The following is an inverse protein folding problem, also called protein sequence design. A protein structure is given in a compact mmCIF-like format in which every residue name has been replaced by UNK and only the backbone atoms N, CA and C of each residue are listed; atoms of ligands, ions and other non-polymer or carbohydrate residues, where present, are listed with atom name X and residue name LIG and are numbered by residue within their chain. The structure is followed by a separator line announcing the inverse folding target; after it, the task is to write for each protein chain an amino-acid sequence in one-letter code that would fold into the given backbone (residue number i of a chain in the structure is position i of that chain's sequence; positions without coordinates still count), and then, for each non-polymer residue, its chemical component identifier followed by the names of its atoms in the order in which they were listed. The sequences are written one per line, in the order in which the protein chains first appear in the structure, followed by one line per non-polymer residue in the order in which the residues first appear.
data_IF_701896559247
#
_entry.id   IF_701896559247
#
_cell.length_a   1.000
_cell.length_b   1.000
_cell.length_c   1.000
_cell.angle_alpha   90.00
_cell.angle_beta   90.00
_cell.angle_gamma   90.00
#
_symmetry.space_group_name_H-M   'P 1'
#
loop_
_entity.id
_entity.type
_entity.pdbx_description
1 polymer ?
#
# COMPACT_ATOMS: atom_id res chain seq x y z
N UNK A 1 -13.60 -18.24 13.45
CA UNK A 1 -14.43 -17.17 12.08
C UNK A 1 -13.59 -17.93 10.80
N UNK A 2 -14.23 -18.30 9.94
CA UNK A 2 -13.56 -18.80 8.66
C UNK A 2 -13.27 -17.49 7.94
N UNK A 3 -11.91 -16.49 7.18
CA UNK A 3 -11.48 -15.85 6.85
C UNK A 3 -11.95 -15.80 5.41
N UNK A 4 -12.93 -14.92 4.85
CA UNK A 4 -14.08 -14.65 3.72
C UNK A 4 -12.90 -13.71 3.38
N UNK A 5 -12.31 -14.31 1.86
CA UNK A 5 -11.15 -13.07 1.45
C UNK A 5 -11.17 -13.27 -0.19
N UNK A 6 -10.77 -12.34 -0.78
CA UNK A 6 -10.19 -11.99 -2.33
C UNK A 6 -9.59 -13.52 -2.75
N UNK A 7 -9.70 -14.19 -3.53
CA UNK A 7 -9.86 -15.81 -4.27
C UNK A 7 -8.76 -15.74 -5.26
N UNK A 8 -9.67 -14.80 -6.18
CA UNK A 8 -9.21 -14.09 -7.40
C UNK A 8 -9.74 -12.77 -8.35
N UNK A 9 -8.75 -12.79 -9.22
CA UNK A 9 -9.53 -11.16 -9.45
C UNK A 9 -8.71 -11.06 -11.42
N UNK A 10 -9.89 -10.51 -12.05
CA UNK A 10 -9.46 -10.36 -13.65
C UNK A 10 -10.19 -9.17 -13.74
N UNK A 11 -9.07 -8.34 -14.04
CA UNK A 11 -9.79 -6.90 -14.62
C UNK A 11 -8.97 -6.50 -16.08
N UNK A 12 -9.95 -5.79 -16.54
CA UNK A 12 -9.52 -5.05 -17.63
C UNK A 12 -9.42 -3.75 -17.29
N UNK A 13 -7.70 -2.77 -17.21
CA UNK A 13 -7.35 -2.08 -17.17
C UNK A 13 -8.35 -0.94 -18.11
N UNK A 14 -9.40 -0.20 -17.44
CA UNK A 14 -9.53 0.97 -17.74
C UNK A 14 -8.48 1.88 -18.81
N UNK A 15 -9.37 1.94 -19.94
CA UNK A 15 -8.04 3.23 -20.70
C UNK A 15 -6.68 3.23 -21.07
N UNK A 16 -6.43 1.93 -20.93
CA UNK A 16 -5.28 1.01 -21.45
C UNK A 16 -5.77 0.24 -22.68
N UNK A 17 -5.00 -0.11 -23.31
CA UNK A 17 -5.52 -0.84 -25.05
C UNK A 17 -5.81 -1.79 -24.58
N UNK A 18 -5.26 -3.30 -23.99
CA UNK A 18 -5.38 -4.23 -23.44
C UNK A 18 -5.03 -4.85 -22.62
N UNK A 19 -4.56 -4.10 -21.66
CA UNK A 19 -4.07 -4.51 -20.10
C UNK A 19 -4.95 -5.20 -19.34
N UNK A 20 -4.69 -6.79 -19.22
CA UNK A 20 -5.52 -7.36 -17.90
C UNK A 20 -4.51 -7.78 -17.09
N UNK A 21 -5.28 -7.81 -16.04
CA UNK A 21 -4.47 -8.19 -14.30
C UNK A 21 -5.47 -9.67 -14.09
N UNK A 22 -4.84 -10.69 -14.45
CA UNK A 22 -4.82 -12.15 -13.91
C UNK A 22 -4.50 -12.30 -13.10
N UNK A 23 -5.08 -12.64 -11.64
CA UNK A 23 -3.98 -13.48 -10.61
C UNK A 23 -4.93 -14.18 -9.66
N UNK A 24 -4.70 -15.05 -9.59
CA UNK A 24 -4.80 -16.13 -8.17
C UNK A 24 -4.36 -15.63 -6.54
N UNK A 25 -5.18 -14.85 -5.90
CA UNK A 25 -4.45 -14.44 -4.66
C UNK A 25 -4.83 -15.88 -3.25
N UNK A 26 -5.70 -16.57 -3.32
CA UNK A 26 -5.89 -18.10 -2.28
C UNK A 26 -5.95 -17.28 -0.93
N UNK A 27 -6.82 -15.74 -0.76
CA UNK A 27 -7.07 -15.75 0.02
C UNK A 27 -5.83 -14.54 0.45
N UNK A 28 -5.02 -14.14 -0.15
CA UNK A 28 -2.85 -14.52 0.55
C UNK A 28 -3.42 -12.25 0.16
N UNK A 29 -2.91 -11.80 0.98
CA UNK A 29 -2.26 -9.88 0.34
C UNK A 29 -1.40 -9.67 -1.12
N UNK A 30 -1.92 -8.80 -2.13
CA UNK A 30 -1.63 -8.67 -2.96
C UNK A 30 -0.41 -7.83 -2.78
N UNK A 31 0.55 -7.46 -3.12
CA UNK A 31 1.24 -6.58 -3.25
C UNK A 31 1.54 -6.03 -5.39
N UNK A 32 1.21 -4.79 -5.51
CA UNK A 32 1.29 -4.62 -7.41
C UNK A 32 2.71 -3.64 -7.55
N UNK A 33 3.09 -4.13 -8.13
CA UNK A 33 4.36 -3.21 -8.50
C UNK A 33 4.31 -3.11 -10.18
N UNK A 34 5.85 -2.63 -10.74
CA UNK A 34 5.95 -2.16 -12.26
C UNK A 34 6.37 -0.96 -12.21
N UNK A 35 6.83 -0.16 -13.98
CA UNK A 35 7.27 0.65 -14.28
C UNK A 35 6.40 1.77 -13.41
N UNK A 36 7.21 2.93 -13.79
CA UNK A 36 6.72 4.48 -13.78
C UNK A 36 5.06 4.19 -14.83
N UNK A 37 3.79 5.00 -14.45
CA UNK A 37 2.88 5.12 -15.26
C UNK A 37 2.85 3.87 -16.15
N UNK A 38 2.97 2.31 -15.43
CA UNK A 38 1.98 1.52 -16.21
C UNK A 38 0.71 0.97 -15.59
N UNK A 39 0.37 1.71 -14.98
CA UNK A 39 -1.49 1.91 -14.18
C UNK A 39 -1.62 1.73 -12.36
N UNK A 40 -0.84 1.62 -12.13
CA UNK A 40 -0.95 1.15 -10.47
C UNK A 40 -2.04 1.41 -9.93
N UNK A 41 -1.78 2.69 -9.87
CA UNK A 41 -3.15 3.99 -8.73
C UNK A 41 -4.36 3.65 -9.39
N UNK A 42 -4.45 3.68 -10.75
CA UNK A 42 -5.92 3.40 -11.82
C UNK A 42 -6.20 1.95 -11.56
N UNK A 43 -5.46 1.13 -11.48
CA UNK A 43 -5.44 -0.24 -11.15
C UNK A 43 -6.51 -0.14 -9.72
N UNK A 44 -5.63 0.19 -8.83
CA UNK A 44 -6.07 0.59 -7.02
C UNK A 44 -7.41 1.08 -7.17
N UNK A 45 -7.34 1.96 -7.70
CA UNK A 45 -8.84 2.67 -7.82
C UNK A 45 -10.03 2.18 -8.45
N UNK A 46 -10.06 1.48 -9.56
CA UNK A 46 -10.59 0.39 -10.46
C UNK A 46 -11.43 -0.30 -9.25
N UNK A 47 -10.43 -1.17 -8.65
CA UNK A 47 -10.96 -2.53 -7.59
C UNK A 47 -11.57 -1.91 -6.98
N UNK A 48 -11.11 -0.66 -5.81
CA UNK A 48 -11.78 0.27 -5.07
C UNK A 48 -12.83 0.05 -5.32
N UNK A 49 -13.53 0.98 -6.11
CA UNK A 49 -14.45 1.11 -7.26
C UNK A 49 -15.56 0.03 -7.49
N UNK A 50 -15.00 -1.43 -8.09
CA UNK A 50 -15.91 -2.31 -8.16
C UNK A 50 -16.00 -3.06 -6.32
N UNK A 51 -15.06 -3.27 -5.25
CA UNK A 51 -15.65 -3.29 -4.45
C UNK A 51 -16.68 -2.71 -3.69
N UNK A 52 -17.08 -1.59 -3.66
CA UNK A 52 -18.11 -0.53 -3.38
C UNK A 52 -19.38 -0.75 -4.21
N UNK A 53 -19.17 -0.87 -5.14
CA UNK A 53 -20.47 -1.63 -5.93
C UNK A 53 -20.75 -2.89 -5.34
N UNK A 54 -19.68 -3.65 -5.56
CA UNK A 54 -20.17 -5.23 -4.40
C UNK A 54 -20.54 -5.29 -3.08
N UNK A 55 -20.51 -4.43 -2.44
CA UNK A 55 -21.30 -4.13 -1.01
C UNK A 55 -22.46 -3.31 -1.00
N UNK A 56 -22.17 -2.49 -1.98
CA UNK A 56 -23.89 -1.98 -2.60
C UNK A 56 -24.75 -2.91 -3.18
N UNK A 57 -24.47 -4.07 -3.22
CA UNK A 57 -25.25 -5.15 -4.19
C UNK A 57 -25.77 -4.31 -5.67
N UNK A 58 -25.10 -3.78 -6.05
CA UNK A 58 -25.20 -3.23 -7.17
C UNK A 58 -24.32 -3.98 -8.80
N UNK A 59 -24.07 -4.85 -8.13
CA UNK A 59 -23.14 -6.12 -9.14
C UNK A 59 -24.15 -6.94 -9.61
N UNK A 60 -24.94 -6.94 -11.01
CA UNK A 60 -25.86 -7.98 -10.99
C UNK A 60 -25.18 -9.28 -12.03
N UNK A 61 -25.98 -10.47 -11.63
CA UNK A 61 -25.32 -11.44 -12.77
C UNK A 61 -25.27 -10.91 -14.17
N UNK A 62 -24.63 -11.69 -14.81
CA UNK A 62 -25.06 -11.25 -16.55
C UNK A 62 -25.84 -11.86 -16.97
N UNK A 63 -25.98 -12.84 -16.70
CA UNK A 63 -27.84 -12.94 -17.28
C UNK A 63 -28.95 -12.32 -16.69
N UNK A 64 -28.78 -11.70 -15.87
CA UNK A 64 -29.66 -10.52 -15.30
C UNK A 64 -29.90 -9.41 -16.08
N UNK A 65 -28.24 -9.01 -16.67
CA UNK A 65 -28.60 -7.63 -17.08
C UNK A 65 -28.81 -7.73 -18.78
N UNK A 66 -28.11 -8.89 -19.10
CA UNK A 66 -28.71 -9.22 -20.62
C UNK A 66 -30.43 -9.57 -20.85
N UNK A 67 -30.83 -9.96 -20.01
CA UNK A 67 -32.46 -10.06 -19.51
C UNK A 67 -32.82 -8.81 -19.82
N UNK A 68 -32.59 -7.72 -18.85
CA UNK A 68 -32.91 -6.53 -18.72
C UNK A 68 -33.08 -5.89 -19.92
N UNK A 69 -30.95 -6.17 -20.59
CA UNK A 69 -30.94 -5.27 -22.04
C UNK A 69 -31.71 -5.59 -22.97
N UNK A 70 -32.30 -6.95 -23.24
CA UNK A 70 -32.78 -7.36 -23.98
C UNK A 70 -34.64 -6.90 -24.34
N UNK A 71 -34.74 -6.96 -22.66
CA UNK A 71 -36.18 -6.24 -22.59
C UNK A 71 -36.38 -4.54 -22.69
N UNK A 72 -35.34 -4.01 -22.59
CA UNK A 72 -35.30 -2.70 -22.77
C UNK A 72 -35.61 -2.30 -24.25
N UNK A 73 -34.32 -3.24 -24.85
CA UNK A 73 -34.28 -3.24 -26.86
C UNK A 73 -35.23 -3.36 -27.17
N UNK A 74 -36.00 -4.60 -26.96
CA UNK A 74 -37.11 -4.85 -27.18
C UNK A 74 -38.66 -3.58 -27.43
N UNK A 75 -38.15 -2.84 -25.99
CA UNK A 75 -39.18 -1.77 -25.84
C UNK A 75 -39.02 -0.71 -26.73
N UNK A 76 -37.48 -0.40 -26.96
CA UNK A 76 -37.37 0.48 -27.28
C UNK A 76 -37.62 0.69 -29.27
N UNK A 77 -37.43 -0.52 -29.54
CA UNK A 77 -38.09 -1.22 -30.86
C UNK A 77 -39.25 -0.59 -31.18
N UNK A 78 -39.99 -1.16 -30.11
CA UNK A 78 -41.85 -0.77 -30.50
C UNK A 78 -41.70 1.01 -30.31
N UNK A 79 -41.15 1.68 -29.66
CA UNK A 79 -41.55 3.05 -29.13
C UNK A 79 -41.12 3.97 -29.90
N UNK A 80 -42.14 4.60 -30.44
CA UNK A 80 -41.96 5.61 -30.91
C UNK A 80 -41.08 6.90 -30.72
N UNK A 81 -40.12 7.57 -31.12
CA UNK A 81 -39.10 8.46 -30.86
C UNK A 81 -40.14 9.97 -29.88
N UNK A 82 -41.03 10.01 -30.68
CA UNK A 82 -42.15 10.64 -30.10
C UNK A 82 -42.86 10.70 -29.09
N UNK A 83 -42.40 9.51 -28.79
CA UNK A 83 -43.39 8.76 -27.08
C UNK A 83 -42.60 9.34 -25.78
N UNK A 84 -43.14 9.55 -25.27
CA UNK A 84 -42.89 10.38 -23.46
C UNK A 84 -41.38 9.27 -23.02
N UNK A 85 -41.88 8.06 -23.23
CA UNK A 85 -40.73 7.20 -22.49
C UNK A 85 -39.42 6.57 -23.14
N UNK A 86 -39.63 7.18 -24.72
CA UNK A 86 -38.39 6.97 -25.84
C UNK A 86 -37.21 7.08 -24.88
N UNK A 87 -36.70 8.57 -24.44
CA UNK A 87 -35.53 8.73 -23.81
C UNK A 87 -35.18 7.77 -22.78
N UNK A 88 -36.30 7.33 -22.08
CA UNK A 88 -36.30 6.13 -20.55
C UNK A 88 -35.78 5.00 -21.14
N UNK A 89 -35.83 4.44 -21.99
CA UNK A 89 -35.71 3.22 -22.60
C UNK A 89 -33.99 3.79 -23.42
N UNK A 90 -33.80 4.56 -24.09
CA UNK A 90 -32.65 4.49 -24.80
C UNK A 90 -31.37 4.90 -23.22
N UNK A 91 -32.07 5.56 -22.33
CA UNK A 91 -30.76 5.60 -21.17
C UNK A 91 -30.62 4.72 -20.32
N UNK A 92 -31.62 3.67 -20.47
CA UNK A 92 -31.52 2.42 -19.90
C UNK A 92 -30.64 1.15 -20.41
N UNK A 93 -30.79 0.78 -21.91
CA UNK A 93 -30.03 0.45 -23.26
C UNK A 93 -28.79 0.91 -22.48
N UNK A 94 -28.46 1.87 -22.89
CA UNK A 94 -27.19 2.84 -22.78
C UNK A 94 -26.33 2.27 -21.40
N UNK A 95 -27.39 2.10 -20.09
CA UNK A 95 -27.01 1.82 -18.86
C UNK A 95 -26.39 0.07 -18.86
N UNK A 96 -27.87 -0.61 -19.20
CA UNK A 96 -27.28 -1.59 -19.46
C UNK A 96 -26.10 -2.63 -20.21
N UNK A 97 -26.08 -1.76 -21.29
CA UNK A 97 -24.66 -1.82 -22.18
C UNK A 97 -23.54 -1.68 -21.43
N UNK A 98 -23.18 -0.70 -21.29
CA UNK A 98 -22.15 -0.58 -19.90
C UNK A 98 -21.43 -1.40 -19.05
N UNK A 99 -22.90 -1.78 -18.19
CA UNK A 99 -23.23 -2.69 -17.30
C UNK A 99 -22.86 -4.07 -18.35
N UNK A 100 -22.91 -4.64 -18.50
CA UNK A 100 -22.94 -5.79 -19.42
C UNK A 100 -21.27 -5.94 -19.92
N UNK A 101 -20.80 -4.58 -20.59
CA UNK A 101 -19.23 -4.33 -21.16
C UNK A 101 -18.03 -4.78 -19.36
N UNK A 102 -18.64 -3.88 -18.66
CA UNK A 102 -18.26 -3.84 -17.30
C UNK A 102 -17.99 -5.77 -16.55
N UNK A 103 -19.09 -6.10 -16.39
CA UNK A 103 -19.33 -7.70 -16.13
C UNK A 103 -17.97 -8.42 -16.86
N UNK A 104 -18.15 -7.73 -18.15
CA UNK A 104 -17.08 -9.47 -19.25
C UNK A 104 -15.63 -8.56 -18.99
N UNK A 105 -15.42 -7.39 -18.58
CA UNK A 105 -14.21 -7.15 -18.28
C UNK A 105 -13.46 -6.68 -16.36
N UNK A 106 -14.89 -6.89 -15.84
CA UNK A 106 -14.02 -7.07 -14.54
C UNK A 106 -15.09 -8.01 -13.40
N UNK A 107 -14.12 -9.28 -13.14
CA UNK A 107 -14.50 -9.87 -12.08
C UNK A 107 -13.87 -10.26 -10.85
N UNK A 108 -14.22 -10.66 -9.77
CA UNK A 108 -13.97 -10.96 -8.34
C UNK A 108 -14.19 -11.74 -7.98
N UNK A 109 -13.34 -13.27 -7.60
CA UNK A 109 -14.03 -14.27 -6.45
C UNK A 109 -13.68 -13.82 -4.93
N UNK A 110 -14.51 -14.56 -4.57
CA UNK A 110 -14.63 -14.28 -2.85
C UNK A 110 -14.47 -15.76 -2.55
N UNK A 111 -14.16 -16.18 -1.14
CA UNK A 111 -14.34 -17.59 -1.21
C UNK A 111 -15.12 -18.24 -0.27
N UNK A 112 -16.09 -16.75 0.34
CA UNK A 112 -17.15 -16.89 0.96
C UNK A 112 -18.16 -15.78 1.13
N UNK A 113 -19.22 -15.71 0.02
CA UNK A 113 -19.93 -14.24 0.30
C UNK A 113 -20.99 -13.95 0.85
N UNK A 114 -21.46 -15.44 1.74
CA UNK A 114 -22.62 -14.97 2.79
C UNK A 114 -21.87 -14.48 3.95
N UNK A 115 -20.45 -15.16 4.45
CA UNK A 115 -20.16 -14.96 5.36
C UNK A 115 -19.50 -13.84 5.07
N UNK A 116 -19.62 -13.27 4.09
CA UNK A 116 -18.32 -11.64 4.13
C UNK A 116 -19.60 -10.57 4.51
N UNK A 117 -20.82 -11.00 3.78
CA UNK A 117 -22.17 -10.10 3.62
C UNK A 117 -22.61 -10.47 5.35
N UNK A 118 -22.65 -11.30 5.95
CA UNK A 118 -22.56 -11.60 7.95
C UNK A 118 -21.61 -10.05 8.16
N UNK A 119 -20.54 -10.53 7.69
CA UNK A 119 -19.60 -9.44 8.51
C UNK A 119 -20.12 -8.07 7.80
N UNK A 120 -20.29 -7.75 7.06
CA UNK A 120 -20.24 -6.19 6.39
C UNK A 120 -21.87 -5.63 7.36
N UNK A 121 -22.88 -6.94 7.43
CA UNK A 121 -24.23 -6.25 7.82
C UNK A 121 -23.88 -6.22 9.58
N UNK A 122 -22.85 -7.20 9.75
CA UNK A 122 -22.34 -7.15 11.82
C UNK A 122 -21.90 -5.57 11.85
N UNK A 123 -21.44 -4.92 11.27
CA UNK A 123 -20.46 -3.88 11.43
C UNK A 123 -19.08 -4.69 11.86
N UNK A 124 -18.92 -5.72 11.53
CA UNK A 124 -17.64 -6.13 11.90
C UNK A 124 -16.24 -6.23 10.59
N UNK A 125 -16.93 -5.64 9.32
CA UNK A 125 -15.83 -5.62 8.30
C UNK A 125 -15.38 -4.12 8.18
N UNK A 126 -14.13 -3.89 7.15
CA UNK A 126 -14.12 -2.34 6.78
C UNK A 126 -13.23 -2.62 5.20
N UNK A 127 -13.84 -1.53 4.44
CA UNK A 127 -13.16 -1.41 3.06
C UNK A 127 -12.43 0.06 3.18
N UNK A 128 -11.51 0.36 2.95
CA UNK A 128 -10.62 1.33 2.99
C UNK A 128 -9.29 1.34 1.87
N UNK A 129 -9.71 3.01 1.24
CA UNK A 129 -8.63 3.01 0.20
C UNK A 129 -8.20 4.39 1.07
N UNK A 130 -6.59 4.17 0.29
CA UNK A 130 -5.84 5.12 1.47
C UNK A 130 -4.79 5.49 -0.38
N UNK A 131 -4.92 6.70 -0.34
CA UNK A 131 -4.47 7.73 -1.71
C UNK A 131 -2.75 7.70 -1.05
N UNK A 132 -2.17 7.73 -2.69
CA UNK A 132 -0.54 8.27 -2.34
C UNK A 132 -0.06 9.74 -1.81
N UNK A 133 -0.39 10.63 -1.99
CA UNK A 133 -0.81 11.79 -1.44
C UNK A 133 -1.45 11.97 0.03
N UNK A 134 -1.76 11.06 0.82
CA UNK A 134 -2.31 11.15 1.97
C UNK A 134 -1.41 12.31 2.57
N UNK A 135 -1.81 13.33 3.23
CA UNK A 135 -1.77 13.71 4.29
C UNK A 135 -2.24 13.48 5.57
N UNK A 136 -1.79 13.86 6.85
CA UNK A 136 -1.90 13.53 8.01
C UNK A 136 -3.19 14.77 8.43
N UNK A 137 -4.01 14.63 7.79
CA UNK A 137 -4.93 16.57 7.94
C UNK A 137 -5.12 16.00 9.30
N UNK A 138 -5.23 16.27 10.01
CA UNK A 138 -5.61 16.52 11.39
C UNK A 138 -5.69 15.53 12.76
N UNK A 139 -4.59 14.27 12.07
CA UNK A 139 -4.37 13.43 13.71
C UNK A 139 -4.63 14.52 14.77
N UNK A 140 -4.14 15.62 14.55
CA UNK A 140 -3.97 16.71 16.07
C UNK A 140 -5.69 16.98 16.52
N UNK A 141 -5.94 17.05 17.45
CA UNK A 141 -6.98 17.15 17.78
C UNK A 141 -7.04 18.42 18.62
N UNK A 142 -8.26 19.41 18.35
CA UNK A 142 -8.11 21.01 18.76
C UNK A 142 -8.27 21.16 20.90
N UNK A 143 -7.86 19.82 20.73
CA UNK A 143 -7.63 20.10 22.52
C UNK A 143 -9.49 19.99 22.70
N UNK A 144 -9.87 19.52 22.37
CA UNK A 144 -11.59 19.21 22.98
C UNK A 144 -11.71 18.10 23.34
N UNK A 145 -12.05 17.79 25.00
CA UNK A 145 -12.39 16.69 25.45
C UNK A 145 -13.66 16.03 24.78
N UNK A 146 -13.93 15.07 24.00
CA UNK A 146 -15.45 14.66 24.10
C UNK A 146 -15.44 13.15 25.42
N UNK A 147 -16.75 12.84 25.15
CA UNK A 147 -16.62 11.88 26.06
C UNK A 147 -16.37 10.25 25.74
N UNK A 148 -15.98 9.54 26.17
CA UNK A 148 -15.75 8.11 25.41
C UNK A 148 -16.46 7.58 24.52
N UNK A 149 -18.19 7.74 25.05
CA UNK A 149 -19.73 7.45 24.35
C UNK A 149 -19.68 7.89 23.13
N UNK A 150 -19.27 9.38 23.21
CA UNK A 150 -19.62 9.96 22.17
C UNK A 150 -18.44 9.73 21.08
N UNK A 151 -17.89 9.45 21.47
CA UNK A 151 -16.51 9.47 20.46
C UNK A 151 -16.47 8.08 19.84
N UNK A 152 -17.31 6.81 20.76
CA UNK A 152 -17.88 5.68 20.52
C UNK A 152 -19.17 5.30 19.19
N UNK A 153 -19.80 6.45 19.71
CA UNK A 153 -21.19 6.40 18.84
C UNK A 153 -21.22 7.22 17.81
N UNK A 154 -20.19 8.36 17.53
CA UNK A 154 -19.69 8.95 16.16
C UNK A 154 -19.23 7.97 15.36
N UNK A 155 -18.21 7.21 15.69
CA UNK A 155 -17.76 5.86 14.87
C UNK A 155 -18.71 4.39 14.54
N UNK A 156 -19.61 4.14 15.28
CA UNK A 156 -20.38 3.04 15.15
C UNK A 156 -21.57 3.90 13.90
N UNK A 157 -21.97 4.75 14.05
CA UNK A 157 -22.50 5.53 12.66
C UNK A 157 -21.69 6.12 11.72
N UNK A 158 -20.25 5.89 11.28
CA UNK A 158 -19.54 6.19 9.67
C UNK A 158 -19.94 4.89 9.13
N UNK A 159 -19.47 4.94 8.26
CA UNK A 159 -19.42 4.38 7.10
C UNK A 159 -18.28 3.46 7.46
N UNK A 160 -18.64 1.92 6.69
CA UNK A 160 -16.79 1.40 6.80
C UNK A 160 -16.03 2.10 6.24
N UNK A 161 -16.09 2.72 5.11
CA UNK A 161 -15.61 3.59 4.13
C UNK A 161 -14.76 4.95 4.86
N UNK A 162 -15.48 5.36 5.44
CA UNK A 162 -14.64 7.14 6.26
C UNK A 162 -13.71 6.85 7.01
N UNK A 163 -12.94 8.05 6.90
CA UNK A 163 -11.66 8.34 7.32
C UNK A 163 -11.75 8.33 9.25
N UNK A 164 -11.07 7.77 10.31
CA UNK A 164 -11.51 7.89 11.23
C UNK A 164 -10.13 8.35 12.07
N UNK A 165 -8.97 8.63 11.04
CA UNK A 165 -7.89 8.68 11.55
C UNK A 165 -7.74 10.07 12.35
N UNK A 166 -8.54 11.24 12.15
CA UNK A 166 -8.65 12.45 13.43
C UNK A 166 -9.31 12.39 14.09
N UNK A 167 -9.62 10.99 14.83
CA UNK A 167 -10.22 10.90 16.38
C UNK A 167 -9.33 10.19 17.31
N UNK A 168 -8.20 9.82 16.51
CA UNK A 168 -6.37 9.23 16.98
C UNK A 168 -6.47 10.32 18.58
N UNK A 169 -6.15 11.63 18.49
CA UNK A 169 -5.67 11.53 19.68
C UNK A 169 -6.44 12.11 20.67
N UNK A 170 -7.58 12.56 20.17
CA UNK A 170 -9.09 12.99 20.51
C UNK A 170 -9.36 11.52 22.09
N UNK A 171 -9.18 10.49 20.90
CA UNK A 171 -9.07 8.82 21.40
C UNK A 171 -8.54 8.26 22.32
N UNK A 172 -7.06 8.69 22.45
CA UNK A 172 -6.17 8.71 23.25
C UNK A 172 -6.35 9.38 24.57
N UNK A 173 -6.29 10.71 24.45
CA UNK A 173 -6.60 11.73 25.48
C UNK A 173 -8.01 11.48 26.83
N UNK A 174 -9.27 11.10 25.56
CA UNK A 174 -10.44 10.69 26.14
C UNK A 174 -10.47 9.26 27.22
N UNK A 175 -9.26 8.21 26.59
CA UNK A 175 -9.38 7.17 27.22
C UNK A 175 -8.76 6.58 28.14
N UNK A 176 -7.24 7.65 28.15
CA UNK A 176 -6.23 8.21 29.38
C UNK A 176 -6.86 8.51 30.45
N UNK A 177 -7.97 9.45 30.41
CA UNK A 177 -8.70 10.22 31.30
C UNK A 177 -9.84 8.95 31.88
N UNK A 178 -10.55 8.25 30.80
CA UNK A 178 -11.43 7.34 31.20
C UNK A 178 -10.70 6.69 32.39
N UNK A 179 -9.81 5.92 32.04
CA UNK A 179 -8.92 4.90 32.53
C UNK A 179 -8.17 5.32 33.81
N UNK A 180 -7.87 6.54 34.27
CA UNK A 180 -7.37 7.04 34.96
C UNK A 180 -8.22 7.43 36.25
N UNK A 181 -9.92 7.75 35.79
CA UNK A 181 -11.09 7.96 36.71
C UNK A 181 -11.35 6.31 36.98
N UNK A 182 -11.20 5.34 36.28
CA UNK A 182 -11.41 3.73 36.39
C UNK A 182 -10.74 3.88 37.82
N UNK A 183 -9.35 3.75 37.27
CA UNK A 183 -8.17 3.20 38.41
C UNK A 183 -8.42 4.17 39.44
N UNK A 184 -9.10 5.09 39.42
CA UNK A 184 -8.59 6.41 40.70
C UNK A 184 -10.12 5.67 41.62
N UNK A 185 -10.97 5.46 41.17
CA UNK A 185 -12.57 5.24 42.14
C UNK A 185 -13.15 3.96 41.89
N UNK A 186 -12.98 3.11 40.58
CA UNK A 186 -13.65 1.81 40.82
C UNK A 186 -12.22 0.73 40.65
N UNK A 187 -12.32 0.27 42.25
CA UNK A 187 -11.72 -1.22 42.12
C UNK A 187 -11.39 -1.79 41.49
N UNK A 188 -11.48 -1.66 40.28
CA UNK A 188 -11.68 -3.10 39.23
C UNK A 188 -10.41 -3.02 38.55
N UNK A 189 -10.14 -4.06 38.75
CA UNK A 189 -8.51 -4.46 38.01
C UNK A 189 -8.07 -5.10 36.79
N UNK A 190 -9.29 -5.59 36.27
CA UNK A 190 -9.22 -6.07 35.08
C UNK A 190 -9.75 -5.34 34.03
N UNK A 191 -10.42 -3.77 34.26
CA UNK A 191 -10.36 -2.68 33.99
C UNK A 191 -9.40 -2.22 33.66
N UNK A 192 -8.16 -2.20 34.72
CA UNK A 192 -7.07 -1.27 34.43
C UNK A 192 -6.09 -1.78 33.68
N UNK A 193 -5.92 -3.53 34.07
CA UNK A 193 -5.11 -4.33 33.17
C UNK A 193 -5.29 -4.10 31.50
N UNK A 194 -6.82 -4.27 31.38
CA UNK A 194 -7.48 -3.93 30.14
C UNK A 194 -6.54 -2.44 29.33
N UNK A 195 -7.37 -1.58 30.06
CA UNK A 195 -7.05 -0.08 29.69
C UNK A 195 -4.81 0.17 29.64
N UNK A 196 -4.12 -0.45 30.52
CA UNK A 196 -2.92 -0.31 30.42
C UNK A 196 -2.20 -1.12 29.40
N UNK A 197 -2.98 -2.27 29.09
CA UNK A 197 -2.52 -3.22 27.98
C UNK A 197 -2.58 -2.55 26.71
N UNK A 198 -4.04 -1.72 26.21
CA UNK A 198 -3.73 -1.15 25.46
C UNK A 198 -3.01 -0.05 25.04
N UNK A 199 -2.75 0.89 26.25
CA UNK A 199 -1.83 1.73 25.46
C UNK A 199 -0.16 1.28 25.85
N UNK A 200 -0.35 0.47 26.21
CA UNK A 200 1.25 -0.41 26.25
C UNK A 200 1.38 -1.28 24.64
N UNK A 201 0.02 -1.71 23.98
CA UNK A 201 0.16 -2.28 22.64
C UNK A 201 0.31 -1.21 21.86
N UNK A 202 -0.29 0.13 21.77
CA UNK A 202 -0.42 1.55 20.62
C UNK A 202 0.95 1.92 20.58
N UNK A 203 1.66 2.01 21.89
CA UNK A 203 3.32 2.61 22.47
C UNK A 203 4.14 1.44 21.76
N UNK A 204 4.31 0.34 21.37
CA UNK A 204 4.81 -0.73 20.93
C UNK A 204 4.44 -0.60 19.45
N UNK A 205 2.94 -0.69 19.02
CA UNK A 205 2.93 -0.42 17.46
C UNK A 205 3.88 0.83 17.21
N UNK A 206 3.64 1.94 17.78
CA UNK A 206 4.45 3.52 17.69
C UNK A 206 6.03 2.99 17.87
N UNK A 207 6.62 2.49 18.51
CA UNK A 207 8.15 1.88 18.41
C UNK A 207 8.46 1.41 17.06
N UNK A 208 7.55 0.41 17.38
CA UNK A 208 8.04 -0.68 15.70
C UNK A 208 7.92 0.19 14.45
N UNK A 209 7.19 1.49 14.34
CA UNK A 209 6.96 2.22 13.07
C UNK A 209 7.90 3.16 12.84
N UNK A 210 8.54 3.54 13.85
CA UNK A 210 9.44 4.69 14.43
C UNK A 210 10.59 4.11 14.72
N UNK A 211 10.95 2.88 14.44
CA UNK A 211 11.81 2.17 14.82
C UNK A 211 12.65 2.41 16.06
N UNK A 212 12.27 3.13 16.89
CA UNK A 212 12.65 3.69 18.24
C UNK A 212 12.28 2.62 19.25
N UNK A 213 12.95 1.56 20.01
CA UNK A 213 12.76 1.00 20.88
C UNK A 213 12.47 1.89 22.31
N UNK A 214 13.12 2.51 22.65
CA UNK A 214 13.09 3.70 23.98
C UNK A 214 12.05 5.06 23.35
N UNK A 215 11.20 4.64 22.57
CA UNK A 215 9.74 5.86 22.54
C UNK A 215 8.57 5.81 23.28
N UNK A 216 8.89 6.72 23.80
CA UNK A 216 7.59 6.96 25.48
C UNK A 216 6.34 7.92 24.38
N UNK A 217 4.84 7.09 24.80
CA UNK A 217 4.16 8.07 24.74
C UNK A 217 3.37 8.34 25.67
N UNK A 218 4.13 10.06 26.27
CA UNK A 218 2.85 10.33 27.38
C UNK A 218 2.85 11.54 27.33
N UNK A 219 1.25 11.57 28.46
CA UNK A 219 0.52 11.84 28.84
C UNK A 219 0.68 13.64 29.26
N UNK A 220 0.41 14.76 28.75
CA UNK A 220 0.32 15.95 29.66
C UNK A 220 -1.14 16.29 29.88
N UNK A 221 -1.58 16.90 30.92
CA UNK A 221 -2.49 17.07 31.73
C UNK A 221 -3.01 18.01 31.31
N UNK A 222 -1.81 19.32 31.46
CA UNK A 222 -1.99 20.92 31.28
C UNK A 222 -2.91 20.99 30.15
N UNK A 223 -2.01 20.20 29.21
CA UNK A 223 -2.47 20.55 27.79
C UNK A 223 -3.40 19.65 27.51
N UNK A 224 -3.88 18.52 27.79
CA UNK A 224 -4.80 17.56 27.29
C UNK A 224 -4.70 16.83 25.88
N UNK A 225 -2.86 16.47 26.06
CA UNK A 225 -2.19 15.99 25.08
C UNK A 225 -1.13 14.96 24.98
N UNK A 226 -1.45 14.32 24.19
CA UNK A 226 -0.51 13.51 24.14
C UNK A 226 1.11 13.78 23.18
N UNK A 227 2.45 13.70 24.06
CA UNK A 227 3.47 13.84 23.69
C UNK A 227 4.60 12.59 23.08
N UNK A 228 5.32 11.98 21.92
CA UNK A 228 5.94 11.49 21.62
C UNK A 228 7.60 11.96 21.90
N UNK A 229 8.23 10.85 23.05
CA UNK A 229 9.36 11.33 23.27
C UNK A 229 10.11 10.04 22.84
N UNK A 230 11.38 10.81 22.19
CA UNK A 230 12.21 10.07 21.41
C UNK A 230 13.79 10.17 22.48
N UNK A 231 14.48 9.57 22.30
CA UNK A 231 16.49 9.89 22.31
C UNK A 231 16.83 10.79 21.25
N UNK A 232 17.63 11.81 22.24
CA UNK A 232 17.70 12.92 21.36
C UNK A 232 17.03 13.53 20.81
N UNK A 233 15.48 13.87 21.14
CA UNK A 233 14.65 15.01 20.70
C UNK A 233 14.24 15.47 21.57
N UNK A 234 13.37 16.74 21.51
CA UNK A 234 12.40 17.17 21.94
C UNK A 234 11.13 16.63 21.88
N UNK A 235 10.35 16.59 23.22
CA UNK A 235 9.18 16.24 22.99
C UNK A 235 8.32 16.66 22.12
N UNK A 236 7.33 16.01 21.17
CA UNK A 236 6.56 16.69 19.87
C UNK A 236 5.51 16.35 20.16
N UNK A 237 4.55 16.47 19.34
CA UNK A 237 3.14 15.55 19.10
C UNK A 237 2.74 15.62 17.58
N UNK A 238 1.91 15.34 17.54
CA UNK A 238 1.60 13.96 16.82
C UNK A 238 1.64 15.39 14.67
N UNK A 239 1.30 16.33 14.83
CA UNK A 239 1.63 17.72 14.25
C UNK A 239 2.84 17.84 13.69
N UNK A 240 3.61 17.24 14.25
CA UNK A 240 5.30 17.93 13.83
C UNK A 240 5.61 16.91 13.61
N UNK A 241 5.04 15.15 12.85
CA UNK A 241 6.01 14.18 12.78
C UNK A 241 6.18 14.65 10.62
N UNK A 242 7.34 14.29 10.52
CA UNK A 242 7.73 13.94 8.85
C UNK A 242 6.61 13.72 8.20
N UNK A 243 6.44 14.16 6.90
CA UNK A 243 5.42 13.32 5.90
C UNK A 243 5.19 12.14 5.68
N UNK A 244 6.20 11.19 5.84
CA UNK A 244 6.87 9.99 5.88
C UNK A 244 5.58 9.12 7.38
N UNK A 245 6.18 9.48 8.61
CA UNK A 245 5.80 8.73 9.35
C UNK A 245 3.94 9.22 9.58
N UNK A 246 4.35 10.89 9.66
CA UNK A 246 2.32 10.94 9.04
C UNK A 246 1.67 10.47 8.77
N UNK A 247 2.40 9.85 7.13
CA UNK A 247 1.56 9.27 6.27
C UNK A 247 1.21 7.91 7.00
N UNK A 248 2.15 7.11 7.28
CA UNK A 248 1.60 6.03 7.82
C UNK A 248 0.88 5.45 9.27
N UNK A 249 1.13 7.10 9.72
CA UNK A 249 0.55 7.06 10.98
C UNK A 249 -0.95 7.13 10.72
N UNK A 250 -0.66 7.53 9.68
CA UNK A 250 -2.85 8.34 9.59
C UNK A 250 -3.49 6.69 9.00
N UNK A 251 -2.61 5.84 8.61
CA UNK A 251 -3.37 4.60 7.90
C UNK A 251 -3.38 3.97 9.27
N UNK A 252 -2.52 3.34 10.09
CA UNK A 252 -2.36 2.75 11.66
C UNK A 252 -3.83 3.36 12.53
N UNK A 253 -3.28 4.74 12.37
CA UNK A 253 -5.13 5.35 13.00
C UNK A 253 -6.33 5.42 12.45
N UNK A 254 -6.31 5.51 11.46
CA UNK A 254 -7.59 4.84 11.21
C UNK A 254 -8.11 3.50 11.47
N UNK A 255 -7.23 2.52 11.16
CA UNK A 255 -7.47 1.21 11.44
C UNK A 255 -7.66 0.86 12.67
N UNK A 256 -6.46 1.35 13.71
CA UNK A 256 -6.88 1.56 15.06
C UNK A 256 -7.99 2.06 15.65
N UNK A 257 -8.63 2.96 15.17
CA UNK A 257 -9.96 3.71 15.46
C UNK A 257 -11.02 2.51 14.87
N UNK A 258 -11.18 2.08 13.81
CA UNK A 258 -12.50 1.37 13.20
C UNK A 258 -12.11 0.32 14.39
N UNK A 259 -11.11 -0.72 15.06
CA UNK A 259 -11.01 -1.65 16.07
C UNK A 259 -11.52 -1.18 17.41
N UNK A 260 -11.00 0.32 17.86
CA UNK A 260 -11.62 0.62 19.02
C UNK A 260 -13.58 0.92 19.06
N UNK A 261 -13.47 1.90 17.96
CA UNK A 261 -15.16 1.97 18.39
C UNK A 261 -16.15 1.09 17.87
N UNK A 262 -15.74 0.11 16.86
CA UNK A 262 -16.84 -1.31 17.14
C UNK A 262 -16.20 -2.34 18.20
N UNK A 263 -15.66 -2.09 18.88
CA UNK A 263 -15.45 -3.16 19.93
C UNK A 263 -14.79 -3.99 19.84
N UNK A 264 -13.80 -4.31 18.24
CA UNK A 264 -14.02 -5.27 17.84
C UNK A 264 -12.20 -5.64 18.20
N UNK A 265 -11.72 -6.90 18.69
CA UNK A 265 -10.02 -6.67 18.75
C UNK A 265 -9.43 -6.67 17.20
N UNK A 266 -8.07 -6.08 17.41
CA UNK A 266 -7.60 -5.59 16.44
C UNK A 266 -6.73 -7.32 15.27
N UNK A 267 -6.49 -8.30 16.05
CA UNK A 267 -6.85 -9.80 15.75
C UNK A 267 -8.29 -10.04 14.89
N UNK A 268 -8.98 -9.51 15.32
CA UNK A 268 -10.18 -9.96 14.75
C UNK A 268 -10.79 -9.47 13.58
N UNK A 269 -10.72 -7.83 13.59
CA UNK A 269 -10.99 -7.18 12.31
C UNK A 269 -10.73 -7.89 11.23
N UNK A 270 -11.80 -8.11 10.10
CA UNK A 270 -11.51 -8.56 9.17
C UNK A 270 -11.96 -7.34 7.62
N UNK A 271 -11.53 -7.40 6.86
CA UNK A 271 -11.46 -5.92 5.86
C UNK A 271 -11.05 -6.62 4.96
N UNK A 272 -10.78 -5.49 3.86
CA UNK A 272 -10.55 -4.98 2.58
C UNK A 272 -9.76 -3.70 2.73
N UNK A 273 -8.08 -3.73 2.36
CA UNK A 273 -7.79 -2.27 2.77
C UNK A 273 -6.73 -2.22 1.40
N UNK A 274 -6.78 -1.28 0.81
CA UNK A 274 -6.25 -0.74 -0.48
C UNK A 274 -4.86 0.37 -0.32
N UNK A 275 -3.97 0.72 -0.06
CA UNK A 275 -2.95 1.47 0.25
C UNK A 275 -2.27 1.41 -1.33
N UNK A 276 -2.16 2.91 -2.02
CA UNK A 276 -1.72 3.29 -2.91
C UNK A 276 -0.42 3.97 -2.70
N UNK A 277 0.85 3.44 -3.38
CA UNK A 277 2.05 3.77 -2.45
C UNK A 277 2.29 3.76 -1.22
N UNK A 278 2.23 2.53 -0.87
CA UNK A 278 2.44 2.18 0.71
C UNK A 278 4.19 2.80 1.27
N UNK A 279 4.97 2.99 0.52
CA UNK A 279 6.42 3.59 0.68
C UNK A 279 6.27 5.08 0.19
N UNK A 280 5.20 5.77 -0.07
CA UNK A 280 5.45 6.97 -0.33
C UNK A 280 5.54 7.88 0.97
N UNK A 281 6.76 8.77 0.57
CA UNK A 281 7.65 9.94 1.08
C UNK A 281 8.31 8.76 2.59
N UNK A 282 8.45 7.32 2.52
CA UNK A 282 8.84 6.72 3.69
C UNK A 282 10.64 6.81 3.41
N UNK A 283 11.17 6.64 4.40
CA UNK A 283 12.82 6.37 4.58
C UNK A 283 12.76 4.89 4.19
N UNK A 284 13.93 4.22 3.53
CA UNK A 284 14.53 2.84 3.22
C UNK A 284 13.99 2.11 4.14
N UNK A 285 14.39 2.14 5.49
CA UNK A 285 14.49 1.50 6.56
C UNK A 285 13.23 1.21 7.06
N UNK A 286 12.10 1.99 6.83
CA UNK A 286 11.10 1.70 7.33
C UNK A 286 10.18 1.05 6.29
N UNK A 287 10.40 1.70 4.75
CA UNK A 287 9.97 1.21 3.81
C UNK A 287 9.75 -0.90 3.66
N UNK A 288 11.36 -1.62 4.17
CA UNK A 288 11.42 -2.92 4.37
C UNK A 288 10.80 -3.78 5.44
N UNK A 289 9.80 -2.77 6.51
CA UNK A 289 9.17 -3.41 7.09
C UNK A 289 7.93 -3.03 7.44
N UNK A 290 7.28 -1.78 6.71
CA UNK A 290 6.12 -1.35 6.91
C UNK A 290 4.88 -2.35 6.75
N UNK A 291 4.96 -3.23 5.31
CA UNK A 291 3.62 -3.98 4.67
C UNK A 291 3.89 -5.53 6.09
N UNK A 292 5.56 -5.55 6.61
CA UNK A 292 5.37 -6.29 7.50
C UNK A 292 4.32 -6.12 8.97
N UNK A 293 4.55 -4.92 9.43
CA UNK A 293 4.02 -4.22 10.38
C UNK A 293 2.68 -4.12 10.46
N UNK A 294 2.03 -3.80 9.27
CA UNK A 294 0.34 -3.95 8.91
C UNK A 294 -0.20 -4.96 9.00
N UNK A 295 0.29 -6.40 8.28
CA UNK A 295 0.22 -7.65 8.09
C UNK A 295 0.02 -8.16 9.58
N UNK A 296 1.23 -7.83 10.47
CA UNK A 296 1.01 -8.64 11.90
C UNK A 296 0.00 -7.75 13.12
N UNK A 297 0.00 -6.32 12.80
CA UNK A 297 -1.13 -5.07 13.02
C UNK A 297 -2.62 -5.44 13.43
N UNK A 298 -2.81 -6.21 11.89
CA UNK A 298 -4.24 -6.63 11.25
C UNK A 298 -4.63 -7.85 10.91
N UNK A 299 -4.05 -8.51 11.04
CA UNK A 299 -3.95 -10.15 10.21
C UNK A 299 -4.81 -10.32 9.48
N UNK A 300 -6.07 -10.09 10.17
CA UNK A 300 -7.42 -10.46 9.63
C UNK A 300 -7.96 -9.65 8.10
N UNK A 301 -7.08 -8.56 7.98
CA UNK A 301 -7.15 -8.04 6.89
C UNK A 301 -6.35 -8.33 5.49
N UNK A 302 -7.41 -8.41 4.47
CA UNK A 302 -6.63 -8.54 3.73
C UNK A 302 -6.45 -7.27 2.53
N UNK A 303 -4.63 -6.88 2.53
CA UNK A 303 -3.89 -5.82 1.88
C UNK A 303 -3.73 -5.58 0.52
N UNK A 304 -3.86 -5.19 -0.09
CA UNK A 304 -4.05 -4.96 -1.11
C UNK A 304 -3.33 -3.57 -2.09
N UNK A 305 -1.64 -3.33 -1.94
CA UNK A 305 -0.73 -2.48 -2.36
C UNK A 305 -0.28 -2.33 -3.34
N UNK A 306 0.12 -0.69 -3.52
CA UNK A 306 0.81 -0.56 -4.99
C UNK A 306 2.19 0.03 -4.32
N UNK A 307 3.34 -0.74 -4.86
CA UNK A 307 4.99 0.10 -4.77
C UNK A 307 5.73 0.36 -5.64
N UNK A 308 6.59 0.88 -5.63
CA UNK A 308 7.60 1.43 -6.38
C UNK A 308 8.62 0.96 -5.49
N UNK A 309 9.11 0.69 -4.27
CA UNK A 309 10.21 0.63 -4.03
C UNK A 309 10.22 -0.96 -3.88
N UNK A 310 11.45 -1.69 -4.25
CA UNK A 310 11.84 -2.87 -4.15
C UNK A 310 11.79 -3.19 -3.28
N UNK A 311 12.35 -2.83 -1.60
CA UNK A 311 12.16 -2.55 -0.43
C UNK A 311 11.09 -3.17 0.52
N UNK A 312 10.09 -2.70 -0.32
CA UNK A 312 8.38 -3.58 0.15
C UNK A 312 8.84 -4.96 -0.47
N UNK A 313 8.93 -4.88 -1.96
CA UNK A 313 8.84 -6.10 -2.49
C UNK A 313 9.36 -7.47 -1.92
N UNK A 314 10.93 -7.13 -1.27
CA UNK A 314 11.86 -7.98 -1.01
C UNK A 314 11.15 -8.67 0.72
N UNK A 315 10.65 -7.46 1.19
CA UNK A 315 10.52 -7.62 2.50
C UNK A 315 9.59 -8.73 3.13
N UNK A 316 8.39 -9.09 1.97
CA UNK A 316 7.14 -9.99 2.18
C UNK A 316 7.63 -11.53 1.71
N UNK A 317 6.85 -12.70 2.43
CA UNK A 317 7.29 -14.05 2.17
C UNK A 317 6.22 -14.67 2.42
N UNK A 318 4.47 -13.90 2.65
CA UNK A 318 3.15 -14.35 2.37
C UNK A 318 2.36 -13.28 1.78
N UNK A 319 2.89 -13.17 0.63
CA UNK A 319 2.13 -12.04 -0.19
C UNK A 319 2.21 -12.72 -1.67
N UNK A 320 0.96 -12.13 -2.27
CA UNK A 320 1.29 -12.56 -4.10
C UNK A 320 1.87 -10.63 -4.66
N UNK A 321 3.38 -10.91 -5.39
CA UNK A 321 3.63 -9.79 -5.62
C UNK A 321 3.30 -9.90 -7.26
N UNK A 322 2.65 -8.90 -7.53
CA UNK A 322 2.58 -8.57 -8.91
C UNK A 322 3.11 -7.77 -9.93
N UNK A 323 4.00 -7.90 -10.97
CA UNK A 323 4.04 -7.18 -11.89
C UNK A 323 3.54 -6.52 -13.07
N UNK A 324 2.52 -4.87 -13.07
CA UNK A 324 1.78 -4.55 -13.63
C UNK A 324 2.71 -3.99 -15.05
N UNK A 325 3.64 -3.97 -15.06
CA UNK A 325 4.32 -3.88 -16.42
C UNK A 325 4.26 -5.21 -17.12
N UNK A 326 4.53 -5.75 -16.91
CA UNK A 326 4.48 -7.52 -17.22
C UNK A 326 3.74 -8.16 -17.48
N UNK A 327 2.75 -7.96 -16.61
CA UNK A 327 1.31 -8.61 -16.61
C UNK A 327 1.22 -10.19 -15.63
N UNK A 328 1.96 -10.61 -15.23
CA UNK A 328 2.02 -11.51 -13.98
C UNK A 328 2.79 -11.61 -12.83
N UNK A 329 2.10 -12.75 -12.46
CA UNK A 329 3.00 -12.66 -10.75
C UNK A 329 4.12 -12.93 -10.87
N UNK A 330 5.03 -12.76 -9.94
CA UNK A 330 6.63 -12.62 -9.73
C UNK A 330 6.40 -13.80 -8.54
N UNK A 331 7.42 -14.43 -8.88
CA UNK A 331 8.13 -15.74 -8.08
C UNK A 331 8.84 -15.31 -7.03
N UNK A 332 8.96 -15.85 -5.69
CA UNK A 332 9.77 -15.40 -4.28
C UNK A 332 10.47 -14.84 -4.26
N UNK A 333 10.76 -13.04 -4.81
CA UNK A 333 11.77 -12.37 -4.67
C UNK A 333 12.85 -11.97 -3.65
N UNK A 334 12.43 -12.88 -2.28
CA UNK A 334 13.54 -12.84 -1.49
C UNK A 334 14.77 -13.46 -1.73
N UNK A 335 15.35 -14.05 -2.75
CA UNK A 335 16.21 -14.60 -2.99
C UNK A 335 16.78 -13.81 -3.84
N UNK A 336 16.30 -12.84 -4.57
CA UNK A 336 16.80 -11.68 -5.58
C UNK A 336 17.62 -11.17 -4.85
N UNK A 337 18.95 -10.44 -5.51
CA UNK A 337 19.52 -9.10 -5.12
C UNK A 337 18.68 -7.94 -5.41
N UNK A 338 19.11 -6.85 -4.53
CA UNK A 338 18.50 -5.68 -4.81
C UNK A 338 18.51 -4.85 -6.59
N UNK A 339 19.94 -5.17 -6.63
CA UNK A 339 20.29 -4.70 -8.35
C UNK A 339 19.74 -5.35 -9.05
N UNK A 340 19.00 -6.78 -9.15
CA UNK A 340 18.13 -7.37 -9.94
C UNK A 340 16.92 -7.08 -10.22
N UNK A 341 16.55 -6.59 -9.04
CA UNK A 341 15.00 -6.12 -9.42
C UNK A 341 15.22 -5.12 -9.16
N UNK A 342 16.11 -3.94 -9.20
CA UNK A 342 15.89 -2.38 -9.83
C UNK A 342 16.20 -2.42 -11.15
N UNK A 343 16.55 -3.48 -12.11
CA UNK A 343 17.40 -3.23 -13.61
C UNK A 343 15.96 -4.16 -13.90
N UNK A 344 15.69 -5.46 -13.44
CA UNK A 344 14.78 -6.45 -13.93
C UNK A 344 13.32 -6.26 -13.79
N UNK A 345 12.95 -5.69 -12.85
CA UNK A 345 11.81 -5.19 -12.11
C UNK A 345 10.93 -3.77 -12.63
N UNK A 346 12.13 -2.89 -12.28
CA UNK A 346 11.92 -1.23 -12.29
C UNK A 346 12.10 -0.52 -13.32
N UNK A 347 13.16 -1.39 -13.94
CA UNK A 347 13.80 -0.91 -15.32
C UNK A 347 14.69 0.29 -14.93
N UNK A 348 15.34 0.30 -13.98
CA UNK A 348 15.98 1.18 -13.23
C UNK A 348 17.79 0.77 -13.21
N UNK A 349 18.50 1.37 -14.10
CA UNK A 349 20.19 0.93 -14.14
C UNK A 349 20.57 1.31 -12.25
N UNK A 350 21.29 0.44 -11.78
CA UNK A 350 21.81 0.44 -10.55
C UNK A 350 23.09 1.21 -10.32
N UNK A 351 23.74 1.29 -11.82
CA UNK A 351 24.92 2.44 -11.56
C UNK A 351 24.15 3.84 -12.17
N UNK A 352 25.47 4.06 -11.91
CA UNK A 352 25.77 6.04 -12.34
C UNK A 352 25.85 5.88 -13.91
N UNK A 353 24.78 7.06 -14.87
CA UNK A 353 24.89 7.14 -15.88
C UNK A 353 26.57 7.34 -16.11
N UNK A 354 26.99 8.05 -15.65
CA UNK A 354 28.34 8.25 -16.02
C UNK A 354 29.29 7.55 -15.94
N UNK A 355 29.41 6.66 -14.52
CA UNK A 355 30.10 5.39 -14.56
C UNK A 355 29.69 4.21 -15.50
N UNK A 356 28.38 4.16 -16.09
CA UNK A 356 27.76 3.15 -17.11
C UNK A 356 29.01 3.93 -18.89
N UNK A 357 28.58 5.17 -18.70
CA UNK A 357 29.31 5.88 -19.92
C UNK A 357 30.79 5.53 -19.99
N UNK A 358 31.50 5.33 -18.75
CA UNK A 358 32.82 5.21 -18.85
C UNK A 358 33.13 3.48 -19.07
N UNK A 359 32.10 2.87 -18.23
CA UNK A 359 32.84 1.49 -18.34
C UNK A 359 32.13 0.93 -20.03
N UNK A 360 31.21 1.61 -20.56
CA UNK A 360 30.73 1.32 -21.94
C UNK A 360 32.08 1.80 -22.66
N UNK A 361 32.40 2.81 -22.65
CA UNK A 361 33.70 3.69 -23.25
C UNK A 361 35.13 3.02 -23.21
N UNK A 362 34.94 2.24 -22.36
CA UNK A 362 36.18 1.16 -21.82
C UNK A 362 35.75 0.16 -22.51
N UNK A 363 35.21 -0.70 -22.55
CA UNK A 363 34.63 -1.69 -23.16
C UNK A 363 35.12 -1.63 -24.60
N UNK A 364 34.28 -0.58 -25.52
CA UNK A 364 34.84 0.00 -26.96
C UNK A 364 35.97 0.00 -27.28
N UNK A 365 37.37 1.09 -26.02
CA UNK A 365 38.50 0.85 -26.46
C UNK A 365 39.03 -0.92 -26.51
N UNK A 366 38.75 -1.56 -25.44
CA UNK A 366 38.91 -2.86 -25.51
C UNK A 366 39.00 -3.71 -26.52
N UNK A 367 38.22 -3.74 -27.12
CA UNK A 367 37.69 -4.05 -28.14
C UNK A 367 38.22 -3.45 -29.68
N UNK A 368 39.16 -2.44 -29.57
CA UNK A 368 39.90 -1.74 -30.79
C UNK A 368 41.04 -2.21 -31.01
N UNK A 369 41.55 -2.46 -32.10
CA UNK A 369 42.82 -3.05 -33.01
C UNK A 369 43.65 -1.66 -33.71
N UNK A 370 44.25 -1.22 -33.26
CA UNK A 370 45.58 -1.16 -31.84
C UNK A 370 44.47 -0.71 -31.06
N UNK A 371 44.60 -0.70 -29.85
CA UNK A 371 43.90 -0.53 -28.42
C UNK A 371 44.11 0.88 -28.02
N UNK A 372 43.58 1.77 -27.96
CA UNK A 372 43.90 2.99 -27.55
C UNK A 372 44.38 3.80 -26.11
N UNK A 373 45.92 2.73 -25.59
CA UNK A 373 46.34 3.14 -24.55
C UNK A 373 46.33 4.27 -23.45
N UNK A 374 46.50 5.53 -24.37
CA UNK A 374 46.24 6.52 -23.33
C UNK A 374 44.77 7.06 -22.99
N UNK A 375 43.81 6.78 -23.85
CA UNK A 375 42.23 6.75 -23.72
C UNK A 375 41.93 5.77 -22.29
N UNK A 376 42.52 4.68 -22.42
CA UNK A 376 42.53 3.70 -21.92
C UNK A 376 43.06 3.55 -20.20
N UNK A 377 43.94 4.16 -20.03
CA UNK A 377 44.68 4.85 -18.99
C UNK A 377 43.85 6.19 -18.27
N UNK A 378 43.35 6.65 -18.79
CA UNK A 378 42.58 8.20 -18.44
C UNK A 378 41.24 7.61 -17.36
N UNK A 379 40.53 6.87 -18.50
CA UNK A 379 39.33 5.62 -17.94
C UNK A 379 39.80 5.09 -16.99
N UNK A 380 40.79 4.09 -16.33
CA UNK A 380 41.48 3.79 -15.07
C UNK A 380 41.17 4.62 -14.30
N UNK A 381 42.10 5.60 -14.65
CA UNK A 381 42.50 6.26 -13.56
C UNK A 381 41.00 7.43 -12.85
N UNK A 382 40.50 7.40 -14.05
CA UNK A 382 39.66 8.23 -13.55
C UNK A 382 38.21 7.17 -12.65
N UNK A 383 37.97 6.23 -12.90
CA UNK A 383 37.53 5.15 -11.89
C UNK A 383 38.06 4.46 -10.72
N UNK A 384 39.47 3.99 -10.63
CA UNK A 384 40.37 3.55 -9.75
C UNK A 384 40.00 4.35 -8.45
N UNK A 385 39.96 5.72 -8.22
CA UNK A 385 39.84 6.21 -6.76
C UNK A 385 38.48 5.66 -6.25
N UNK A 386 37.61 4.97 -6.77
CA UNK A 386 36.34 4.67 -6.19
C UNK A 386 35.79 2.90 -6.67
N UNK A 387 37.42 2.71 -6.65
CA UNK A 387 37.04 1.06 -6.97
C UNK A 387 36.41 0.16 -5.71
N UNK A 388 36.90 1.06 -3.92
CA UNK A 388 36.34 0.15 -3.26
C UNK A 388 34.19 0.14 -3.13
N UNK A 389 33.86 1.22 -3.59
CA UNK A 389 32.72 1.81 -3.97
C UNK A 389 31.61 1.03 -4.61
N UNK A 390 32.30 0.75 -6.15
CA UNK A 390 32.01 0.12 -6.98
C UNK A 390 31.71 -1.71 -6.73
N UNK A 391 30.70 -1.82 -7.48
CA UNK A 391 29.63 -3.20 -7.32
C UNK A 391 30.59 -4.44 -8.37
N UNK A 392 30.08 -5.47 -8.40
CA UNK A 392 31.31 -6.77 -8.60
C UNK A 392 30.86 -6.54 -10.20
N UNK A 393 30.24 -5.93 -10.84
CA UNK A 393 30.18 -6.39 -12.32
C UNK A 393 31.37 -4.71 -12.82
N UNK A 394 31.18 -3.91 -12.13
CA UNK A 394 32.09 -2.43 -12.48
C UNK A 394 33.24 -2.62 -11.93
N UNK A 395 33.69 -3.41 -10.69
CA UNK A 395 34.50 -4.13 -10.66
C UNK A 395 35.79 -4.86 -11.51
N UNK A 396 35.08 -5.68 -11.90
CA UNK A 396 35.31 -6.97 -13.23
C UNK A 396 35.49 -6.27 -14.66
N UNK A 397 34.77 -4.85 -14.67
CA UNK A 397 35.43 -3.95 -16.01
C UNK A 397 36.51 -3.51 -15.85
N UNK A 398 36.60 -2.70 -14.39
CA UNK A 398 37.74 -2.45 -14.14
C UNK A 398 39.23 -3.17 -14.21
N UNK A 399 39.43 -4.37 -13.88
CA UNK A 399 40.18 -5.48 -13.96
C UNK A 399 40.31 -5.82 -15.15
N UNK A 400 39.35 -5.52 -16.37
CA UNK A 400 39.72 -6.20 -17.23
C UNK A 400 40.46 -4.91 -18.16
N UNK A 401 40.26 -3.61 -17.73
CA UNK A 401 40.44 -2.33 -18.27
C UNK A 401 42.19 -2.31 -18.19
N UNK A 402 42.85 -2.49 -16.68
CA UNK A 402 43.62 -2.65 -16.05
C UNK A 402 44.85 -3.60 -16.78
N UNK A 403 44.18 -5.31 -17.34
CA UNK A 403 44.37 -6.08 -18.07
C UNK A 403 44.59 -6.25 -18.87
N UNK A 404 43.76 -5.27 -19.70
CA UNK A 404 44.02 -5.18 -21.77
C UNK A 404 45.36 -4.04 -21.81
N UNK A 405 45.31 -3.08 -20.71
CA UNK A 405 46.35 -2.09 -20.78
C UNK A 405 48.12 -2.99 -20.61
N UNK A 406 48.08 -3.61 -19.51
CA UNK A 406 48.94 -4.19 -19.54
C UNK A 406 49.56 -5.09 -20.65
N UNK A 407 48.92 -5.95 -21.21
CA UNK A 407 48.66 -6.91 -22.18
C UNK A 407 49.17 -6.14 -23.61
N UNK A 408 48.99 -4.85 -23.50
CA UNK A 408 49.08 -3.67 -24.82
C UNK A 408 50.31 -2.94 -24.61
N UNK A 409 50.88 -2.81 -23.41
CA UNK A 409 52.13 -2.55 -22.88
C UNK A 409 53.81 -3.27 -23.18
N UNK A 410 52.85 -4.45 -22.72
CA UNK A 410 53.82 -5.79 -22.68
C UNK A 410 54.17 -6.46 -24.20
N UNK A 411 53.42 -6.15 -25.04
CA UNK A 411 53.59 -6.47 -26.54
C UNK A 411 54.23 -5.60 -27.46
N UNK A 412 54.90 -4.57 -27.03
CA UNK A 412 55.76 -3.46 -27.37
C UNK A 412 57.28 -3.70 -27.15
N UNK A 413 57.67 -4.39 -26.58
CA UNK A 413 58.91 -5.08 -26.09
C UNK A 413 59.85 -6.24 -26.74
#
# INVERSE_FOLDING_TARGET
MVKSMIESIDFKLIGTSDKRVITNLNGKNLIITGENGCGKTRFLRQLHQYLQQFFKRQIQSKESIQQQLNYHQTQLENTSVSHQTYNYFVEHVQSYTKQLERISNESMDISDSDALFELVNNNQFILRFFEANRLANNIAGNGQIESISNVKQAGKSQNFEQDSSNQFEKYLVSYYNYGSHVIARENNPEKEQQINAWFEKVQNDLRDLFEDHGLILQYNPEEQAFYIHQEGKDPYRFNNLSSGYSSILSIYADLLMKVELRDIPAEDITGFVLIDEIDAHLHVSIQRKIFSFFDKAFPKIQFIVTTHSPFVVQSVNDSIIYDLSKLEPLEDLSMYSYESILKGLLGVESTSDILNKRLDEMAEIINQEPVNTEKLQELIDSIEPYEGQLNARSRAFLLLGKNALLDSTDGEG
#
